data_IF_596155832940
#
_entry.id   IF_596155832940
#
_cell.length_a   1.000
_cell.length_b   1.000
_cell.length_c   1.000
_cell.angle_alpha   90.00
_cell.angle_beta   90.00
_cell.angle_gamma   90.00
#
_symmetry.space_group_name_H-M   'P 1'
#
loop_
_entity.id
_entity.type
_entity.pdbx_description
1 polymer ?
#
# COMPACT_ATOMS: atom_id res chain seq x y z
N UNK A 1 -16.17 -2.74 -15.23
CA UNK A 1 -14.26 -2.26 -15.03
C UNK A 1 -13.36 -2.73 -15.88
N UNK A 2 -13.64 -2.58 -17.19
CA UNK A 2 -13.06 -2.51 -18.21
C UNK A 2 -12.35 -2.01 -18.93
N UNK A 3 -12.13 -0.56 -18.42
CA UNK A 3 -11.91 0.64 -19.07
C UNK A 3 -10.45 1.11 -18.87
N UNK A 4 -10.38 0.28 -17.41
CA UNK A 4 -8.64 0.66 -17.01
C UNK A 4 -7.71 0.11 -18.20
N UNK A 5 -7.87 -0.90 -19.31
CA UNK A 5 -6.95 -2.14 -19.65
C UNK A 5 -7.23 -1.79 -21.12
N UNK A 6 -7.97 -0.55 -21.72
CA UNK A 6 -8.07 0.12 -22.39
C UNK A 6 -6.88 1.34 -22.84
N UNK A 7 -6.29 1.57 -22.12
CA UNK A 7 -5.56 2.74 -22.15
C UNK A 7 -3.80 1.88 -22.37
N UNK A 8 -3.17 2.11 -23.59
CA UNK A 8 -1.79 1.24 -23.48
C UNK A 8 -0.55 2.29 -22.37
N UNK A 9 -0.92 3.26 -21.54
CA UNK A 9 0.00 3.65 -21.14
C UNK A 9 -0.03 3.37 -19.51
N UNK A 10 -1.59 3.07 -19.22
CA UNK A 10 -1.91 2.27 -18.05
C UNK A 10 -1.37 1.13 -17.74
N UNK A 11 -2.02 0.27 -19.06
CA UNK A 11 -1.24 -1.26 -19.41
C UNK A 11 -0.07 -1.11 -18.81
N UNK A 12 0.96 -0.55 -19.53
CA UNK A 12 2.48 0.01 -19.81
C UNK A 12 2.99 -0.12 -17.91
N UNK A 13 1.87 1.08 -17.43
CA UNK A 13 2.46 1.55 -16.34
C UNK A 13 1.91 0.05 -14.79
N UNK A 14 0.84 -0.69 -15.02
CA UNK A 14 0.79 -1.41 -14.32
C UNK A 14 1.82 -3.01 -14.50
N UNK A 15 2.12 -3.78 -15.84
CA UNK A 15 3.49 -4.01 -16.10
C UNK A 15 4.27 -4.20 -15.85
N UNK A 16 4.82 -2.76 -15.70
CA UNK A 16 6.05 -1.94 -14.79
C UNK A 16 6.06 -2.43 -13.34
N UNK A 17 4.97 -2.23 -12.95
CA UNK A 17 4.61 -2.12 -11.32
C UNK A 17 5.15 -3.38 -10.98
N UNK A 18 4.21 -4.49 -11.48
CA UNK A 18 4.22 -6.11 -12.08
C UNK A 18 5.50 -6.48 -12.43
N UNK A 19 6.22 -6.11 -13.00
CA UNK A 19 7.66 -6.50 -13.43
C UNK A 19 9.13 -5.78 -12.27
N UNK A 20 8.26 -4.77 -11.57
CA UNK A 20 9.16 -4.19 -10.58
C UNK A 20 9.34 -5.18 -9.59
N UNK A 21 8.09 -5.82 -9.01
CA UNK A 21 8.19 -6.48 -7.96
C UNK A 21 8.63 -8.10 -8.22
N UNK A 22 8.24 -7.97 -9.11
CA UNK A 22 8.49 -9.80 -9.16
C UNK A 22 9.54 -10.50 -9.94
N UNK A 23 10.08 -9.07 -11.37
CA UNK A 23 11.19 -9.27 -11.59
C UNK A 23 12.91 -9.24 -11.60
N UNK A 24 12.79 -9.50 -9.80
CA UNK A 24 14.12 -9.25 -9.49
C UNK A 24 14.37 -10.76 -9.28
N UNK A 25 14.53 -11.89 -10.12
CA UNK A 25 15.21 -12.97 -9.65
C UNK A 25 15.51 -13.11 -11.65
N UNK A 26 17.18 -13.58 -11.60
CA UNK A 26 17.77 -13.69 -12.48
C UNK A 26 18.38 -12.66 -13.72
N UNK A 27 18.99 -12.65 -13.54
CA UNK A 27 20.16 -11.62 -14.48
C UNK A 27 21.02 -12.29 -14.54
N UNK A 28 21.18 -13.39 -15.10
CA UNK A 28 22.18 -14.46 -15.38
C UNK A 28 22.47 -14.32 -16.81
N UNK A 29 22.86 -13.59 -17.92
CA UNK A 29 24.13 -13.62 -18.89
C UNK A 29 23.92 -14.60 -19.59
N UNK A 30 22.99 -14.93 -21.22
CA UNK A 30 23.64 -15.79 -22.12
C UNK A 30 23.42 -15.48 -23.57
N UNK A 31 24.49 -15.50 -24.23
CA UNK A 31 24.80 -15.20 -25.69
C UNK A 31 23.81 -15.84 -26.62
N UNK A 32 23.73 -15.07 -28.27
CA UNK A 32 23.15 -15.09 -29.27
C UNK A 32 22.89 -16.90 -29.71
N UNK A 33 21.56 -17.48 -30.97
CA UNK A 33 21.74 -18.58 -30.73
C UNK A 33 22.95 -19.16 -32.28
N UNK A 34 23.54 -20.47 -31.90
CA UNK A 34 24.13 -20.84 -32.94
C UNK A 34 24.41 -22.59 -33.10
N UNK A 35 23.61 -22.64 -34.05
CA UNK A 35 23.26 -23.93 -35.28
C UNK A 35 24.09 -25.30 -34.57
N UNK A 36 23.56 -26.24 -34.54
CA UNK A 36 23.58 -27.45 -35.39
C UNK A 36 23.80 -28.79 -34.45
N UNK A 37 24.16 -30.21 -34.12
CA UNK A 37 24.02 -30.92 -33.20
C UNK A 37 24.46 -32.50 -33.37
N UNK A 38 24.86 -32.87 -32.40
CA UNK A 38 24.77 -34.64 -32.62
C UNK A 38 24.76 -35.56 -31.76
N UNK A 39 24.03 -36.57 -31.31
CA UNK A 39 24.35 -38.25 -30.86
C UNK A 39 24.42 -38.19 -29.91
N UNK A 40 23.61 -39.25 -28.73
CA UNK A 40 23.68 -40.29 -28.80
C UNK A 40 22.59 -40.61 -27.36
N UNK A 41 21.82 -41.81 -28.11
CA UNK A 41 20.82 -42.48 -27.09
C UNK A 41 21.87 -43.43 -26.59
N UNK A 42 20.80 -44.08 -24.97
CA UNK A 42 20.75 -45.34 -24.61
C UNK A 42 20.25 -45.02 -23.68
N UNK A 43 19.28 -46.07 -23.28
CA UNK A 43 18.49 -47.11 -23.29
C UNK A 43 18.12 -47.92 -21.84
N UNK A 44 17.67 -48.03 -21.05
CA UNK A 44 16.98 -49.26 -20.17
C UNK A 44 17.67 -49.46 -18.79
N UNK A 45 16.84 -49.28 -17.73
CA UNK A 45 15.92 -50.36 -17.58
C UNK A 45 15.44 -50.35 -15.84
N UNK A 46 14.59 -50.78 -15.50
CA UNK A 46 13.86 -51.55 -14.41
C UNK A 46 14.51 -51.89 -13.35
N UNK A 47 14.22 -51.73 -11.94
CA UNK A 47 13.35 -52.47 -10.80
C UNK A 47 13.40 -52.37 -9.63
N UNK A 48 11.97 -52.51 -9.20
CA UNK A 48 11.22 -52.48 -7.98
C UNK A 48 11.33 -53.99 -7.27
N UNK A 49 11.52 -54.52 -6.18
CA UNK A 49 10.60 -55.04 -5.51
C UNK A 49 9.86 -54.97 -3.99
N UNK A 50 8.85 -54.63 -4.17
CA UNK A 50 7.83 -54.86 -3.34
C UNK A 50 8.60 -55.95 -2.10
N UNK A 51 7.78 -55.31 -0.76
CA UNK A 51 7.48 -56.25 0.06
C UNK A 51 6.67 -56.34 1.18
N UNK A 52 6.24 -56.68 1.38
CA UNK A 52 5.01 -56.76 2.23
C UNK A 52 5.08 -57.31 3.35
N UNK A 53 5.03 -56.75 4.76
CA UNK A 53 4.70 -57.53 5.83
C UNK A 53 4.39 -56.95 6.75
N UNK A 54 2.47 -57.25 7.55
CA UNK A 54 2.20 -57.13 8.42
C UNK A 54 2.38 -58.03 8.82
N UNK A 55 2.29 -58.65 10.22
CA UNK A 55 1.37 -58.31 11.11
C UNK A 55 1.86 -57.75 13.03
N UNK A 56 1.45 -57.15 13.23
CA UNK A 56 1.01 -57.31 15.26
C UNK A 56 0.63 -56.52 16.04
N UNK A 57 -0.76 -56.53 16.16
CA UNK A 57 -1.55 -55.49 17.69
C UNK A 57 -0.53 -55.34 18.76
N UNK A 58 0.01 -54.51 18.91
CA UNK A 58 0.56 -53.92 19.86
C UNK A 58 -0.33 -53.19 20.87
N UNK A 59 -0.58 -52.94 21.98
CA UNK A 59 -1.75 -52.57 22.63
C UNK A 59 -0.84 -51.68 23.86
N UNK A 60 -1.80 -50.75 23.78
CA UNK A 60 -1.67 -49.63 24.87
C UNK A 60 -0.18 -48.50 24.76
N UNK A 61 -0.02 -47.45 25.56
CA UNK A 61 -1.10 -46.73 26.35
C UNK A 61 -2.04 -46.06 26.49
N UNK A 62 -3.18 -45.57 27.17
CA UNK A 62 -3.94 -44.58 27.27
C UNK A 62 -3.38 -43.12 26.70
N UNK A 63 -3.87 -42.87 26.03
CA UNK A 63 -3.64 -41.26 25.39
C UNK A 63 -4.35 -40.46 26.31
N UNK A 64 -4.33 -40.39 27.31
CA UNK A 64 -4.19 -39.28 28.13
C UNK A 64 -3.42 -37.82 28.17
N UNK A 65 -3.19 -37.92 26.45
CA UNK A 65 -2.62 -36.15 26.38
C UNK A 65 -3.47 -35.53 25.38
N UNK A 66 -3.61 -34.39 25.95
CA UNK A 66 -3.95 -33.49 24.98
C UNK A 66 -3.45 -33.18 23.91
N UNK A 67 -4.48 -33.32 22.43
CA UNK A 67 -4.02 -33.89 21.55
C UNK A 67 -3.39 -32.56 20.84
N UNK A 68 -1.51 -32.87 20.42
CA UNK A 68 -0.93 -31.61 20.10
C UNK A 68 -1.54 -30.92 19.05
N UNK A 69 -2.41 -30.87 17.91
CA UNK A 69 -2.79 -30.62 16.84
C UNK A 69 -3.84 -29.59 17.36
N UNK A 70 -4.63 -30.10 18.45
CA UNK A 70 -5.79 -29.27 19.06
C UNK A 70 -5.02 -28.23 19.81
N UNK A 71 -4.13 -28.07 20.48
CA UNK A 71 -3.16 -26.83 20.94
C UNK A 71 -2.97 -25.74 19.57
N UNK A 72 -2.25 -26.64 18.43
CA UNK A 72 -2.00 -25.75 17.45
C UNK A 72 -3.35 -25.18 17.15
N UNK A 73 -4.05 -25.76 16.82
CA UNK A 73 -5.11 -24.59 16.36
C UNK A 73 -5.66 -23.78 17.24
N UNK A 74 -5.98 -24.09 18.86
CA UNK A 74 -6.46 -23.10 19.36
C UNK A 74 -5.35 -21.88 19.36
N UNK A 75 -4.22 -21.90 19.05
CA UNK A 75 -3.17 -21.34 18.97
C UNK A 75 -3.18 -20.33 17.93
N UNK A 76 -3.34 -20.82 16.62
CA UNK A 76 -4.00 -20.32 15.27
C UNK A 76 -5.46 -19.41 15.31
N UNK A 77 -6.21 -19.87 16.24
CA UNK A 77 -7.37 -19.40 16.54
C UNK A 77 -7.43 -18.24 17.11
N UNK A 78 -6.29 -17.92 18.04
CA UNK A 78 -6.12 -16.74 18.97
C UNK A 78 -4.88 -16.10 17.88
N UNK A 79 -4.11 -16.32 17.40
CA UNK A 79 -3.78 -15.52 16.44
C UNK A 79 -4.62 -14.66 15.52
N UNK A 80 -5.53 -15.52 14.99
CA UNK A 80 -6.38 -14.75 13.95
C UNK A 80 -6.97 -13.85 14.13
N UNK A 81 -7.86 -14.39 15.93
CA UNK A 81 -8.67 -13.21 16.51
C UNK A 81 -8.02 -12.03 16.91
N UNK A 82 -6.72 -12.10 17.46
CA UNK A 82 -5.85 -11.03 17.79
C UNK A 82 -5.61 -9.84 16.68
N UNK A 83 -5.42 -10.76 15.48
CA UNK A 83 -4.99 -10.14 14.25
C UNK A 83 -6.41 -9.34 13.79
N UNK A 84 -7.60 -10.16 13.53
CA UNK A 84 -8.55 -9.27 13.66
C UNK A 84 -9.40 -8.27 13.93
N UNK A 85 -9.01 -7.96 15.89
CA UNK A 85 -8.74 -7.05 16.31
C UNK A 85 -8.15 -5.73 16.12
N UNK A 86 -7.08 -6.03 15.27
CA UNK A 86 -6.11 -5.11 15.58
C UNK A 86 -6.17 -4.23 13.92
N UNK A 87 -6.70 -5.31 12.82
CA UNK A 87 -7.15 -4.84 12.04
C UNK A 87 -8.35 -4.16 12.05
N UNK A 88 -9.29 -4.38 12.54
CA UNK A 88 -10.60 -3.60 12.87
C UNK A 88 -10.57 -2.15 13.82
N UNK A 89 -9.57 -2.38 14.40
CA UNK A 89 -8.84 -1.14 15.24
C UNK A 89 -7.95 0.25 14.16
N UNK A 90 -7.75 -0.72 13.30
CA UNK A 90 -6.79 0.03 12.15
C UNK A 90 -7.68 0.69 11.23
N UNK A 91 -8.59 -0.05 10.68
CA UNK A 91 -9.71 0.47 9.65
C UNK A 91 -10.40 1.83 10.81
N UNK A 92 -10.42 1.53 12.01
CA UNK A 92 -11.72 2.77 12.82
C UNK A 92 -10.55 3.86 12.43
N UNK A 93 -9.42 3.61 12.43
CA UNK A 93 -8.57 5.00 12.67
C UNK A 93 -7.98 5.42 11.31
N UNK A 94 -8.30 4.43 10.29
CA UNK A 94 -7.67 5.06 9.09
C UNK A 94 -9.31 5.67 8.30
N UNK A 95 -10.29 5.39 8.56
CA UNK A 95 -11.41 5.95 8.15
C UNK A 95 -11.66 7.44 8.78
N UNK A 96 -11.33 7.33 10.47
CA UNK A 96 -11.66 8.40 11.30
C UNK A 96 -10.40 9.54 10.68
N UNK A 97 -9.08 9.17 9.97
CA UNK A 97 -8.13 9.98 9.70
C UNK A 97 -8.56 10.29 7.93
N UNK A 98 -9.13 9.33 7.38
CA UNK A 98 -9.33 10.04 5.71
C UNK A 98 -10.96 10.93 5.92
N UNK A 99 -11.73 10.80 7.24
CA UNK A 99 -12.61 11.79 7.49
C UNK A 99 -12.08 12.82 8.21
N UNK A 100 -11.04 13.12 8.60
CA UNK A 100 -10.78 14.19 9.10
C UNK A 100 -9.72 15.00 7.90
N UNK A 101 -8.80 14.62 6.99
CA UNK A 101 -8.56 14.94 5.67
C UNK A 101 -9.32 14.94 4.66
N UNK A 102 -10.46 14.96 4.53
CA UNK A 102 -11.83 14.99 3.64
C UNK A 102 -12.42 16.26 3.86
N UNK A 103 -12.48 16.31 5.29
CA UNK A 103 -12.82 17.91 6.40
C UNK A 103 -11.67 19.09 5.97
N UNK A 104 -10.60 18.69 5.98
CA UNK A 104 -9.49 19.69 5.87
C UNK A 104 -9.07 20.09 4.01
N UNK A 105 -9.74 19.11 3.32
CA UNK A 105 -9.86 19.19 1.92
C UNK A 105 -10.88 20.83 1.39
N UNK A 106 -10.68 21.66 2.21
CA UNK A 106 -11.44 22.73 1.95
C UNK A 106 -11.30 22.84 0.37
N UNK A 107 -12.62 23.34 -0.63
CA UNK A 107 -12.55 23.72 -2.01
C UNK A 107 -11.40 24.54 -2.23
N UNK A 108 -10.66 24.85 -3.18
CA UNK A 108 -9.82 26.45 -3.21
C UNK A 108 -11.00 27.46 -3.25
N UNK A 109 -10.73 28.16 -2.30
CA UNK A 109 -11.66 28.73 -2.45
C UNK A 109 -11.68 29.98 -3.39
N UNK A 110 -12.62 30.21 -4.15
CA UNK A 110 -12.73 30.35 -5.53
C UNK A 110 -13.20 32.38 -5.33
N UNK A 111 -12.63 33.32 -5.25
CA UNK A 111 -12.73 34.30 -4.80
C UNK A 111 -12.76 35.14 -6.52
N UNK A 112 -13.74 36.09 -6.45
CA UNK A 112 -14.73 36.37 -7.69
C UNK A 112 -13.48 37.70 -7.47
N UNK A 113 -12.88 38.36 -8.38
CA UNK A 113 -12.54 39.44 -8.62
C UNK A 113 -12.94 41.21 -7.81
N UNK A 114 -14.25 40.82 -8.15
CA UNK A 114 -14.85 42.18 -7.32
C UNK A 114 -15.18 42.05 -5.91
N UNK A 115 -15.70 40.94 -5.43
CA UNK A 115 -15.40 40.56 -4.44
C UNK A 115 -13.86 40.90 -3.49
N UNK A 116 -12.68 40.64 -4.39
CA UNK A 116 -11.59 41.05 -3.60
C UNK A 116 -11.28 42.41 -3.62
N UNK A 117 -12.08 43.01 -4.68
CA UNK A 117 -11.29 44.53 -4.76
C UNK A 117 -12.67 45.52 -3.71
N UNK A 118 -13.67 44.56 -3.77
CA UNK A 118 -14.82 45.03 -2.63
C UNK A 118 -14.32 45.02 -0.78
N UNK A 119 -13.41 43.81 -0.80
CA UNK A 119 -13.03 43.22 0.55
C UNK A 119 -12.04 44.40 0.86
N UNK A 120 -10.62 45.10 -0.26
CA UNK A 120 -9.43 45.71 0.13
C UNK A 120 -10.44 47.06 0.50
N UNK A 121 -11.32 47.62 -0.24
CA UNK A 121 -12.22 49.02 -0.06
C UNK A 121 -12.45 49.01 1.18
N UNK A 122 -13.62 48.00 1.73
CA UNK A 122 -14.07 47.90 3.10
C UNK A 122 -12.80 47.62 4.11
N UNK A 123 -11.73 47.20 3.85
CA UNK A 123 -10.36 46.97 4.64
C UNK A 123 -9.88 48.68 4.95
N UNK A 124 -10.36 49.46 4.11
CA UNK A 124 -9.77 50.78 4.54
C UNK A 124 -11.08 51.84 4.68
N UNK A 125 -12.46 51.59 4.53
CA UNK A 125 -13.19 52.13 5.52
C UNK A 125 -13.29 52.23 6.73
N UNK A 126 -13.16 50.59 6.90
CA UNK A 126 -13.30 50.05 8.43
C UNK A 126 -12.09 50.49 8.78
N UNK A 127 -11.39 50.08 8.79
CA UNK A 127 -9.56 50.51 9.24
C UNK A 127 -9.35 51.71 9.99
N UNK A 128 -8.61 51.79 10.74
CA UNK A 128 -8.14 53.04 10.95
C UNK A 128 -7.91 54.33 10.18
N UNK A 129 -8.75 55.83 10.07
CA UNK A 129 -8.43 56.58 9.67
C UNK A 129 -6.49 56.86 8.76
N UNK A 130 -7.04 56.80 7.32
CA UNK A 130 -5.37 57.49 7.26
C UNK A 130 -4.96 58.61 7.86
N UNK A 131 -5.58 59.35 8.03
CA UNK A 131 -4.67 60.55 9.11
C UNK A 131 -4.14 60.43 10.04
N UNK A 132 -4.24 58.80 11.11
CA UNK A 132 -3.61 58.29 11.87
C UNK A 132 -1.95 57.96 11.30
N UNK A 133 -1.90 57.75 9.78
CA UNK A 133 -0.41 57.31 9.22
C UNK A 133 -0.39 58.51 8.18
N UNK A 134 0.31 59.39 8.61
CA UNK A 134 0.69 60.94 8.40
C UNK A 134 1.97 60.14 6.94
N UNK A 135 1.67 61.09 6.09
CA UNK A 135 2.36 60.97 4.69
C UNK A 135 3.98 60.99 5.15
N UNK A 136 4.82 60.29 4.38
CA UNK A 136 6.21 59.92 4.87
C UNK A 136 6.95 61.30 4.45
N UNK A 137 6.83 62.06 4.26
CA UNK A 137 6.80 63.87 3.94
C UNK A 137 6.62 64.35 5.51
N UNK A 138 5.62 64.14 5.79
CA UNK A 138 4.98 64.77 7.35
C UNK A 138 5.60 64.11 8.64
N UNK A 139 6.19 63.04 8.12
CA UNK A 139 7.06 62.44 9.31
C UNK A 139 8.17 62.65 9.98
N UNK A 140 8.96 63.37 9.01
CA UNK A 140 10.07 64.40 9.37
C UNK A 140 9.98 65.17 10.03
N UNK A 141 8.77 66.61 9.77
CA UNK A 141 8.30 67.59 10.29
C UNK A 141 8.18 67.23 11.84
N UNK A 142 7.25 66.36 11.97
CA UNK A 142 6.67 66.23 13.62
C UNK A 142 8.00 66.06 14.80
N UNK A 143 9.35 65.50 13.95
CA UNK A 143 10.54 65.32 14.25
C UNK A 143 11.42 66.14 15.48
N UNK A 144 10.99 67.84 15.02
CA UNK A 144 11.74 68.35 15.52
C UNK A 144 10.44 69.51 16.06
#
# INVERSE_FOLDING_TARGET
MHEILTNPLVIAAVIGIISAIFGKKNKDEKRPPGTRPENQAKKQEHKQPEKEHKPEAEEMPAVSEENPFEKKRREAEKRLAETEQMFNGLEHQLTSARARNATLKKPALKIKKETAVQGIIFSEILGPPRAKKPHRTMRSIRKK
#
